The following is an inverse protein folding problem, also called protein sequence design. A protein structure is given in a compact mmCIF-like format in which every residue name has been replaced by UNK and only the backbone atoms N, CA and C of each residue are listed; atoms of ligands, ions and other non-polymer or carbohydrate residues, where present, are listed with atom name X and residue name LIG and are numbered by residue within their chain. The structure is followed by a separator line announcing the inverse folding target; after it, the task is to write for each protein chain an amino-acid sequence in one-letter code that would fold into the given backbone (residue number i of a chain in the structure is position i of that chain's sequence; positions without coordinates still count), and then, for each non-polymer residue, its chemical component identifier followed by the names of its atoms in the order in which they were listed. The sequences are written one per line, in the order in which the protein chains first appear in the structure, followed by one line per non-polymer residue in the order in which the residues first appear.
data_IF_933879180841
#
_entry.id   IF_933879180841
#
_cell.length_a   1.000
_cell.length_b   1.000
_cell.length_c   1.000
_cell.angle_alpha   90.00
_cell.angle_beta   90.00
_cell.angle_gamma   90.00
#
_symmetry.space_group_name_H-M   'P 1'
#
loop_
_entity.id
_entity.type
_entity.pdbx_description
1 polymer ?
#
# COMPACT_ATOMS: atom_id res chain seq x y z
N UNK A 1 -17.68 58.17 62.41
CA UNK A 1 -17.49 58.24 61.30
C UNK A 1 -16.79 57.06 60.20
N UNK A 2 -17.68 56.54 59.46
CA UNK A 2 -16.97 55.42 58.62
C UNK A 2 -16.46 54.09 59.10
N UNK A 3 -17.07 53.01 58.61
CA UNK A 3 -17.27 52.88 57.68
C UNK A 3 -16.46 51.85 56.70
N UNK A 4 -16.32 50.16 57.00
CA UNK A 4 -15.51 49.14 56.36
C UNK A 4 -15.77 49.29 54.94
N UNK A 5 -14.88 49.22 54.12
CA UNK A 5 -14.95 48.95 52.79
C UNK A 5 -13.93 47.83 52.79
N UNK A 6 -14.23 46.97 52.30
CA UNK A 6 -13.49 45.61 51.94
C UNK A 6 -13.19 46.01 50.23
N UNK A 7 -11.99 46.04 49.71
CA UNK A 7 -11.25 46.48 48.51
C UNK A 7 -11.20 44.98 48.31
N UNK A 8 -11.77 44.54 47.25
CA UNK A 8 -11.22 43.66 46.51
C UNK A 8 -10.18 43.83 45.03
N UNK A 9 -9.42 43.68 45.29
CA UNK A 9 -8.15 43.77 44.70
C UNK A 9 -6.89 42.79 44.79
N UNK A 10 -6.69 41.49 44.70
CA UNK A 10 -5.85 41.01 45.05
C UNK A 10 -6.30 39.55 44.00
N UNK A 11 -6.68 39.23 43.77
CA UNK A 11 -7.02 37.65 42.58
C UNK A 11 -6.98 38.26 40.96
N UNK A 12 -6.04 38.88 40.33
CA UNK A 12 -6.39 39.31 38.95
C UNK A 12 -5.24 39.43 37.96
N UNK A 13 -3.84 39.09 38.74
CA UNK A 13 -2.89 38.74 37.96
C UNK A 13 -1.75 37.81 37.94
N UNK A 14 -2.30 36.52 38.16
CA UNK A 14 -1.57 35.08 38.64
C UNK A 14 -1.98 33.94 37.75
N UNK A 15 -2.88 34.18 36.78
CA UNK A 15 -2.88 32.73 35.62
C UNK A 15 -2.59 32.85 34.57
N UNK A 16 -1.40 33.24 34.69
CA UNK A 16 0.12 32.88 33.31
C UNK A 16 0.23 31.43 33.22
N UNK A 17 -1.20 31.13 31.70
CA UNK A 17 -0.34 30.92 30.78
C UNK A 17 0.55 29.59 30.52
N UNK A 18 -0.16 27.89 31.12
CA UNK A 18 0.67 27.22 31.24
C UNK A 18 0.06 25.40 31.13
N UNK A 19 -1.34 25.06 30.74
CA UNK A 19 -1.70 24.06 30.16
C UNK A 19 -1.68 24.30 28.98
N UNK A 20 -1.08 24.25 28.25
CA UNK A 20 -0.53 23.51 27.04
C UNK A 20 0.89 22.50 27.24
N UNK A 21 0.20 21.49 27.75
CA UNK A 21 1.41 20.76 27.64
C UNK A 21 0.62 19.42 26.61
N UNK A 22 0.41 19.99 25.45
CA UNK A 22 0.35 19.37 24.35
C UNK A 22 0.90 17.86 24.98
N UNK A 23 -0.09 16.72 24.85
CA UNK A 23 0.46 15.48 24.53
C UNK A 23 1.67 15.40 23.65
N UNK A 24 2.81 14.89 23.67
CA UNK A 24 3.71 14.78 22.68
C UNK A 24 3.33 13.19 22.47
N UNK A 25 2.44 12.94 22.05
CA UNK A 25 2.10 11.84 21.22
C UNK A 25 3.28 11.04 20.17
N UNK A 26 4.15 10.35 21.05
CA UNK A 26 5.36 10.05 20.39
C UNK A 26 4.71 9.29 19.15
N UNK A 27 4.90 9.75 17.80
CA UNK A 27 4.80 8.70 16.66
C UNK A 27 6.10 7.77 17.18
N UNK A 28 5.35 6.71 16.83
CA UNK A 28 5.91 5.22 17.10
C UNK A 28 6.24 5.01 15.32
N UNK A 29 7.61 5.27 15.23
CA UNK A 29 8.08 5.20 14.11
C UNK A 29 8.40 3.84 13.61
N UNK A 30 7.57 3.17 13.44
CA UNK A 30 7.53 1.84 13.49
C UNK A 30 8.86 1.28 12.37
N UNK A 31 9.53 0.39 13.32
CA UNK A 31 11.39 0.35 12.70
C UNK A 31 10.90 -0.38 11.23
N UNK A 32 12.21 -0.08 10.60
CA UNK A 32 11.84 -0.27 8.93
C UNK A 32 12.33 -1.70 8.98
N UNK A 33 11.23 -2.25 8.80
CA UNK A 33 11.57 -3.86 8.61
C UNK A 33 12.37 -4.11 6.97
N UNK A 34 12.96 -2.90 6.45
CA UNK A 34 13.35 -3.49 5.26
C UNK A 34 14.74 -2.35 5.22
N UNK A 35 15.84 -3.67 5.75
CA UNK A 35 16.97 -2.68 5.62
C UNK A 35 17.43 -2.19 4.11
N UNK A 36 17.85 -0.81 3.78
CA UNK A 36 18.21 -0.25 2.35
C UNK A 36 17.19 -0.45 1.47
N UNK A 37 15.71 -0.24 1.88
CA UNK A 37 14.57 -0.04 0.83
C UNK A 37 14.35 1.49 0.14
N UNK A 38 14.09 1.58 -0.54
CA UNK A 38 14.18 2.86 -1.58
C UNK A 38 12.68 3.40 -2.38
N UNK A 39 11.97 4.15 -2.63
CA UNK A 39 10.63 4.12 -3.30
C UNK A 39 10.76 3.82 -4.12
N UNK A 40 9.63 2.74 -4.41
CA UNK A 40 9.83 1.99 -6.13
C UNK A 40 9.40 3.34 -7.19
N UNK A 41 9.81 3.27 -8.28
CA UNK A 41 9.59 3.80 -9.17
C UNK A 41 7.80 3.47 -9.86
N UNK A 42 6.87 4.30 -10.06
CA UNK A 42 5.81 4.17 -10.40
C UNK A 42 5.75 2.90 -12.23
N UNK A 43 6.33 4.00 -12.73
CA UNK A 43 6.98 3.60 -14.10
C UNK A 43 7.33 1.69 -14.27
N UNK A 44 8.19 1.12 -13.34
CA UNK A 44 8.62 -0.22 -12.80
C UNK A 44 7.77 -1.27 -12.05
N UNK A 45 6.72 -0.21 -11.47
CA UNK A 45 5.74 -0.91 -10.71
C UNK A 45 4.00 -1.39 -10.84
N UNK A 46 4.53 -1.26 -12.71
CA UNK A 46 2.82 -0.60 -12.94
C UNK A 46 2.04 -2.54 -12.77
N UNK A 47 2.81 -3.25 -13.15
CA UNK A 47 1.97 -4.41 -12.74
C UNK A 47 1.78 -5.42 -11.03
N UNK A 48 2.24 -3.96 -9.77
CA UNK A 48 2.40 -4.12 -8.39
C UNK A 48 0.61 -4.26 -8.68
N UNK A 49 -0.29 -4.83 -7.89
CA UNK A 49 -1.14 -4.73 -7.21
C UNK A 49 -1.33 -4.79 -5.65
N UNK A 50 -2.28 -4.07 -5.07
CA UNK A 50 -2.65 -3.97 -4.19
C UNK A 50 -3.84 -4.98 -3.89
N UNK A 51 -4.26 -6.10 -3.01
CA UNK A 51 -5.23 -7.46 -3.11
C UNK A 51 -5.84 -6.50 -1.25
N UNK A 52 -6.88 -6.25 -1.64
CA UNK A 52 -7.72 -5.65 -0.04
C UNK A 52 -8.97 -6.30 0.30
N UNK A 53 -9.47 -6.35 1.18
CA UNK A 53 -10.45 -6.43 1.94
C UNK A 53 -11.73 -5.23 1.39
N UNK A 54 -12.50 -5.57 0.50
CA UNK A 54 -13.48 -4.45 0.06
C UNK A 54 -14.13 -3.44 1.20
N UNK A 55 -14.92 -4.39 1.72
CA UNK A 55 -15.68 -3.12 2.90
C UNK A 55 -14.38 -2.39 3.59
N UNK A 56 -13.31 -2.87 3.85
CA UNK A 56 -12.47 -2.26 5.02
C UNK A 56 -11.76 -0.71 3.47
N UNK A 57 -11.61 -1.34 2.27
CA UNK A 57 -11.32 0.17 1.69
C UNK A 57 -12.23 0.87 1.04
N UNK A 58 -13.39 0.14 1.00
CA UNK A 58 -14.56 1.44 1.08
C UNK A 58 -15.08 2.29 1.93
N UNK A 59 -14.35 1.81 3.56
CA UNK A 59 -14.79 2.53 4.84
C UNK A 59 -13.66 3.63 4.62
N UNK A 60 -12.22 3.35 4.57
CA UNK A 60 -11.24 3.93 4.01
C UNK A 60 -10.33 3.38 2.95
N UNK A 61 -10.11 4.16 2.12
CA UNK A 61 -8.89 4.04 1.13
C UNK A 61 -8.03 4.10 1.26
N UNK A 62 -7.15 2.58 1.10
CA UNK A 62 -6.05 1.89 1.48
C UNK A 62 -6.33 0.76 2.73
N UNK A 63 -7.12 1.39 3.72
CA UNK A 63 -7.20 0.74 4.61
C UNK A 63 -7.68 -1.02 4.55
N UNK A 64 -7.90 -1.31 3.57
CA UNK A 64 -8.24 -3.11 3.54
C UNK A 64 -7.24 -3.61 2.88
N UNK A 65 -5.58 -3.17 2.97
CA UNK A 65 -4.84 -3.84 2.27
C UNK A 65 -4.79 -4.93 2.82
N UNK A 66 -4.28 -6.42 2.43
CA UNK A 66 -4.22 -7.97 3.25
C UNK A 66 -3.09 -8.41 2.43
N UNK A 67 -2.66 -8.38 1.09
CA UNK A 67 -1.69 -8.64 0.31
C UNK A 67 -1.21 -8.09 -1.13
N UNK A 68 -0.21 -8.20 -1.15
CA UNK A 68 0.28 -8.07 -2.90
C UNK A 68 0.12 -8.72 -3.93
N UNK A 69 0.01 -8.52 -5.14
CA UNK A 69 -0.60 -9.65 -6.29
C UNK A 69 0.70 -9.07 -7.60
N UNK A 70 0.34 -9.61 -8.65
CA UNK A 70 1.17 -9.03 -9.97
C UNK A 70 -0.14 -9.59 -10.86
N UNK A 71 -0.29 -8.49 -11.77
CA UNK A 71 -1.07 -8.61 -13.08
C UNK A 71 -0.22 -9.02 -13.99
N UNK A 72 -0.90 -10.79 -14.61
CA UNK A 72 0.08 -10.83 -15.58
C UNK A 72 -0.95 -10.92 -17.04
N UNK A 73 -1.76 -10.68 -16.74
CA UNK A 73 -2.76 -10.31 -17.83
C UNK A 73 -3.41 -8.89 -18.04
N UNK A 74 -4.64 -8.75 -18.58
CA UNK A 74 -5.63 -7.69 -18.67
C UNK A 74 -6.65 -7.60 -17.93
N UNK A 75 -6.77 -9.42 -16.97
CA UNK A 75 -7.80 -9.34 -15.91
C UNK A 75 -7.39 -10.56 -14.66
N UNK A 76 -5.74 -11.12 -14.80
CA UNK A 76 -5.21 -12.28 -14.02
C UNK A 76 -4.50 -11.34 -13.47
N UNK A 77 -4.54 -11.38 -11.93
CA UNK A 77 -3.44 -11.38 -10.68
C UNK A 77 -3.14 -12.54 -10.50
N UNK A 78 -1.75 -12.68 -10.10
CA UNK A 78 -0.83 -13.87 -9.33
C UNK A 78 -0.61 -13.47 -7.99
N UNK A 79 -1.15 -14.29 -7.37
CA UNK A 79 -0.91 -13.80 -5.73
C UNK A 79 -0.52 -15.22 -5.22
N UNK A 80 -0.62 -15.27 -3.90
CA UNK A 80 -0.56 -16.49 -2.91
C UNK A 80 -1.80 -17.18 -2.66
N UNK A 81 -1.51 -18.39 -2.30
CA UNK A 81 -2.90 -18.83 -1.77
C UNK A 81 -3.45 -18.85 -0.75
N UNK A 82 -2.90 -18.64 0.15
CA UNK A 82 -2.99 -18.47 1.58
C UNK A 82 -3.57 -16.52 1.49
N UNK A 83 -3.36 -15.69 1.11
CA UNK A 83 -3.95 -14.69 0.62
C UNK A 83 -5.52 -14.76 0.46
N UNK A 84 -6.02 -15.89 -0.44
CA UNK A 84 -7.05 -15.99 -1.00
C UNK A 84 -8.14 -16.83 0.18
N UNK A 85 -7.80 -17.60 1.49
CA UNK A 85 -8.75 -18.32 2.37
C UNK A 85 -8.75 -17.90 3.64
N UNK A 86 -9.44 -18.31 4.37
CA UNK A 86 -10.15 -17.84 5.92
C UNK A 86 -8.77 -18.55 6.66
N UNK A 87 -8.93 -18.33 8.14
CA UNK A 87 -8.61 -19.15 9.24
C UNK A 87 -9.03 -20.39 8.84
N UNK A 88 -9.99 -21.19 8.55
CA UNK A 88 -10.24 -22.44 8.43
C UNK A 88 -10.18 -23.39 7.16
N UNK A 89 -8.94 -22.69 6.23
CA UNK A 89 -8.59 -22.94 5.09
C UNK A 89 -9.62 -22.98 3.87
N UNK A 90 -10.93 -22.34 4.08
CA UNK A 90 -11.96 -22.27 3.22
C UNK A 90 -11.35 -20.96 2.02
N UNK A 91 -11.78 -21.18 1.09
CA UNK A 91 -11.77 -20.03 0.00
C UNK A 91 -12.70 -19.15 0.53
N UNK A 92 -11.94 -17.74 -0.11
CA UNK A 92 -13.05 -16.17 0.37
C UNK A 92 -13.67 -16.05 -0.97
N UNK A 93 -15.19 -15.41 -1.08
CA UNK A 93 -15.71 -15.15 -1.94
C UNK A 93 -15.34 -14.53 -2.69
N UNK A 94 -15.68 -13.76 -4.01
CA UNK A 94 -14.79 -13.08 -4.90
C UNK A 94 -15.23 -11.36 -4.53
N UNK A 95 -16.53 -11.23 -4.32
CA UNK A 95 -16.72 -10.07 -2.66
C UNK A 95 -16.18 -9.48 -1.86
N UNK A 96 -15.17 -10.61 -1.67
CA UNK A 96 -14.42 -9.89 -0.24
C UNK A 96 -12.99 -9.18 -1.14
N UNK A 97 -13.25 -9.57 -2.03
CA UNK A 97 -11.47 -9.06 -2.72
C UNK A 97 -12.02 -7.71 -3.38
N UNK A 98 -11.10 -6.59 -3.38
CA UNK A 98 -11.08 -5.76 -4.32
C UNK A 98 -9.39 -5.16 -4.75
N UNK A 99 -8.94 -5.28 -6.06
CA UNK A 99 -7.75 -5.08 -6.38
C UNK A 99 -7.40 -3.57 -6.87
N UNK A 100 -6.20 -3.05 -6.46
CA UNK A 100 -6.03 -1.78 -6.51
C UNK A 100 -4.11 -1.81 -6.80
N UNK A 101 -4.19 -1.07 -8.11
CA UNK A 101 -2.66 -0.71 -9.01
C UNK A 101 -2.81 0.62 -9.31
N UNK A 102 -1.22 0.64 -10.04
CA UNK A 102 -1.50 1.83 -10.81
C UNK A 102 -1.25 3.43 -10.34
N UNK A 103 0.04 3.31 -8.86
CA UNK A 103 0.47 3.70 -7.78
C UNK A 103 0.74 3.17 -6.83
N UNK A 104 1.91 4.20 -6.44
CA UNK A 104 2.27 3.87 -5.72
C UNK A 104 2.74 3.91 -4.22
N UNK A 105 1.55 4.96 -3.73
CA UNK A 105 1.34 5.32 -2.25
C UNK A 105 -0.10 4.67 -2.34
N UNK A 106 -0.30 3.53 -1.20
CA UNK A 106 -1.55 2.84 -1.19
C UNK A 106 -2.91 3.64 -0.77
N UNK A 107 -2.34 4.97 -0.21
CA UNK A 107 -3.49 5.59 0.33
C UNK A 107 -4.20 6.72 -0.35
N UNK A 108 -3.25 6.99 -1.66
CA UNK A 108 -4.04 7.97 -2.40
C UNK A 108 -4.17 7.58 -3.69
N UNK A 109 -5.26 8.37 -4.27
CA UNK A 109 -5.58 7.94 -5.79
C UNK A 109 -5.18 9.11 -6.35
N UNK A 110 -4.40 8.56 -8.00
CA UNK A 110 -3.70 9.30 -8.51
C UNK A 110 -4.63 9.15 -9.91
N UNK A 111 -4.24 9.95 -11.18
CA UNK A 111 -4.82 9.65 -12.32
C UNK A 111 -4.84 8.24 -13.00
N UNK A 112 -3.77 7.83 -12.32
CA UNK A 112 -3.27 6.24 -12.64
C UNK A 112 -3.95 5.53 -11.84
N UNK A 113 -4.52 5.50 -10.57
CA UNK A 113 -4.73 4.65 -10.32
C UNK A 113 -6.34 3.58 -10.49
N UNK A 114 -5.55 2.59 -11.14
CA UNK A 114 -6.79 1.57 -11.23
C UNK A 114 -7.42 0.68 -10.40
N UNK A 115 -9.08 0.78 -9.76
CA UNK A 115 -9.56 -0.07 -8.78
C UNK A 115 -10.52 -0.97 -9.53
N UNK A 116 -10.30 -2.45 -9.58
CA UNK A 116 -11.38 -3.37 -10.19
C UNK A 116 -12.01 -4.56 -8.30
N UNK A 117 -13.41 -4.35 -9.23
CA UNK A 117 -13.73 -6.22 -8.53
C UNK A 117 -13.22 -7.06 -9.34
N UNK A 118 -13.16 -8.16 -8.31
CA UNK A 118 -12.74 -9.61 -8.03
C UNK A 118 -14.57 -10.41 -8.95
N UNK A 119 -13.99 -10.84 -9.68
CA UNK A 119 -15.25 -12.11 -9.95
C UNK A 119 -14.79 -13.83 -9.96
N UNK A 120 -13.61 -14.38 -9.95
CA UNK A 120 -13.36 -15.25 -9.68
C UNK A 120 -12.37 -15.37 -9.08
N UNK A 121 -11.99 -16.29 -7.63
CA UNK A 121 -11.30 -16.50 -6.87
C UNK A 121 -10.65 -17.53 -7.17
N UNK A 122 -9.39 -17.83 -7.60
CA UNK A 122 -8.81 -19.43 -7.84
C UNK A 122 -7.35 -19.61 -6.65
N UNK A 123 -8.06 -20.76 -5.79
CA UNK A 123 -6.95 -21.41 -5.17
C UNK A 123 -6.30 -22.44 -5.86
N UNK A 124 -5.01 -22.78 -5.66
CA UNK A 124 -4.48 -24.62 -6.20
C UNK A 124 -5.12 -25.31 -5.54
N UNK A 125 -5.47 -26.52 -6.23
CA UNK A 125 -6.39 -27.46 -5.51
C UNK A 125 -5.43 -28.22 -4.72
N UNK A 126 -4.00 -28.30 -5.08
CA UNK A 126 -3.33 -28.89 -3.59
C UNK A 126 -2.45 -27.98 -2.75
N UNK A 127 -3.08 -26.78 -2.28
CA UNK A 127 -2.84 -25.54 -1.66
C UNK A 127 -3.25 -26.59 -0.28
N UNK A 128 -1.70 -26.71 0.76
CA UNK A 128 -1.70 -26.73 1.93
C UNK A 128 -1.49 -25.79 2.93
N UNK A 129 -2.49 -25.50 3.62
CA UNK A 129 -1.99 -24.30 5.01
C UNK A 129 -1.32 -24.76 5.97
N UNK A 130 -0.82 -25.90 5.87
CA UNK A 130 -0.16 -26.50 7.40
C UNK A 130 1.79 -26.02 6.80
N UNK A 131 1.78 -26.64 5.59
CA UNK A 131 3.14 -26.41 5.57
C UNK A 131 3.10 -25.16 4.18
N UNK A 132 2.43 -24.29 3.45
CA UNK A 132 2.32 -23.79 2.61
C UNK A 132 2.62 -24.51 1.17
N UNK A 133 2.89 -25.50 1.09
CA UNK A 133 2.95 -26.17 -0.41
C UNK A 133 1.95 -26.00 -1.43
N UNK A 134 2.39 -25.59 -2.26
CA UNK A 134 1.32 -24.68 -3.31
C UNK A 134 0.47 -23.59 -2.96
N UNK A 135 0.98 -23.20 -2.42
CA UNK A 135 1.02 -21.37 -2.05
C UNK A 135 0.83 -20.86 -3.43
N UNK A 136 -0.24 -20.97 -3.80
CA UNK A 136 0.13 -20.24 -5.28
C UNK A 136 -1.97 -19.71 -5.56
N UNK A 137 -2.18 -18.61 -5.96
CA UNK A 137 -3.89 -18.43 -6.46
C UNK A 137 -3.98 -17.17 -7.32
N UNK A 138 -5.19 -17.36 -7.98
CA UNK A 138 -5.48 -16.25 -8.45
C UNK A 138 -6.92 -15.41 -8.28
N UNK A 139 -6.69 -14.49 -8.91
CA UNK A 139 -7.66 -13.01 -8.74
C UNK A 139 -8.31 -12.98 -10.28
N UNK A 140 -9.18 -12.87 -10.50
CA UNK A 140 -9.85 -12.81 -12.15
C UNK A 140 -10.61 -11.44 -12.04
N UNK A 141 -10.11 -10.34 -12.40
CA UNK A 141 -11.01 -9.05 -12.32
C UNK A 141 -11.86 -9.18 -13.26
N UNK A 142 -13.21 -8.04 -12.65
CA UNK A 142 -14.71 -7.83 -13.24
C UNK A 142 -14.53 -7.35 -14.83
N UNK A 143 -13.26 -6.50 -14.73
CA UNK A 143 -13.14 -5.42 -15.81
C UNK A 143 -11.56 -5.25 -16.54
N UNK A 144 -11.25 -5.24 -17.63
CA UNK A 144 -10.02 -5.02 -18.21
C UNK A 144 -9.03 -4.09 -16.92
N UNK A 145 -8.17 -4.12 -16.45
CA UNK A 145 -6.78 -3.04 -16.32
C UNK A 145 -6.27 -2.93 -17.37
N UNK A 146 -6.17 -1.60 -17.82
CA UNK A 146 -5.45 -1.18 -19.56
C UNK A 146 -4.32 -1.33 -19.44
N UNK A 147 -3.72 -1.78 -20.15
CA UNK A 147 -2.42 -3.00 -20.80
C UNK A 147 -0.98 -2.20 -20.62
N UNK A 148 -1.28 -0.61 -20.11
CA UNK A 148 0.03 0.11 -19.64
C UNK A 148 0.43 -0.62 -17.94
N UNK A 149 -0.64 -1.03 -17.42
CA UNK A 149 0.05 -1.75 -16.25
C UNK A 149 -0.05 -3.52 -16.26
N UNK A 150 0.29 -3.86 -17.00
CA UNK A 150 0.62 -5.37 -17.30
C UNK A 150 2.07 -4.85 -17.58
N UNK A 151 3.37 -5.57 -16.94
CA UNK A 151 3.98 -5.56 -17.31
C UNK A 151 5.05 -6.26 -18.57
N UNK A 152 3.91 -6.84 -19.43
CA UNK A 152 4.77 -7.50 -20.38
C UNK A 152 4.41 -6.30 -21.28
N UNK A 153 5.65 -5.68 -21.52
CA UNK A 153 5.68 -4.64 -22.77
C UNK A 153 5.81 -5.69 -23.60
N UNK A 154 4.66 -4.97 -24.85
CA UNK A 154 5.00 -5.34 -25.85
C UNK A 154 5.99 -5.47 -27.23
N UNK A 155 7.53 -5.86 -26.54
CA UNK A 155 8.28 -6.16 -27.25
C UNK A 155 8.65 -7.48 -27.38
N UNK A 156 7.57 -8.00 -27.89
CA UNK A 156 8.27 -9.10 -28.75
C UNK A 156 8.17 -8.62 -29.96
N UNK A 157 9.49 -8.34 -30.56
CA UNK A 157 10.03 -7.44 -31.59
C UNK A 157 11.78 -8.16 -31.39
N UNK A 158 12.12 -9.47 -31.38
CA UNK A 158 13.64 -9.68 -31.40
C UNK A 158 13.97 -9.17 -32.77
N UNK A 159 14.69 -8.20 -32.54
CA UNK A 159 15.88 -7.59 -33.48
C UNK A 159 16.99 -8.22 -33.05
N UNK A 160 17.88 -8.81 -33.79
CA UNK A 160 18.85 -9.19 -33.18
C UNK A 160 19.89 -8.19 -33.41
N UNK A 161 20.44 -7.51 -31.71
CA UNK A 161 21.43 -6.61 -32.16
C UNK A 161 22.59 -6.95 -30.92
N UNK A 162 23.44 -7.78 -31.44
CA UNK A 162 24.77 -8.07 -30.53
C UNK A 162 25.34 -6.85 -31.00
N UNK A 163 26.03 -6.19 -29.51
CA UNK A 163 27.22 -5.93 -29.03
C UNK A 163 27.27 -4.83 -27.89
N UNK A 164 28.51 -5.41 -27.00
CA UNK A 164 28.56 -3.71 -25.81
C UNK A 164 28.43 -4.35 -24.42
N UNK A 165 29.65 -4.47 -23.72
CA UNK A 165 29.32 -4.84 -22.32
C UNK A 165 29.63 -2.89 -21.90
N UNK A 166 29.28 -2.73 -20.94
CA UNK A 166 29.12 -1.12 -20.71
C UNK A 166 28.51 -1.01 -19.44
N UNK A 167 29.11 -1.84 -18.25
CA UNK A 167 29.06 -1.03 -17.14
C UNK A 167 28.95 0.47 -16.68
N UNK A 168 27.45 0.80 -16.88
CA UNK A 168 27.19 2.32 -16.52
C UNK A 168 26.67 1.85 -14.78
N UNK A 169 27.40 2.65 -14.01
CA UNK A 169 27.00 3.12 -12.70
C UNK A 169 26.71 4.44 -12.22
N UNK A 170 25.96 4.91 -12.81
CA UNK A 170 25.82 6.56 -12.15
C UNK A 170 24.54 6.13 -11.45
N UNK A 171 24.92 6.82 -10.07
CA UNK A 171 24.04 6.83 -9.20
C UNK A 171 23.51 8.60 -9.95
N UNK A 172 22.20 8.82 -10.04
CA UNK A 172 21.44 10.28 -10.21
C UNK A 172 20.53 10.63 -8.53
N UNK A 173 21.46 11.31 -7.44
CA UNK A 173 21.11 11.66 -6.49
C UNK A 173 19.41 12.52 -6.94
N UNK A 174 18.37 12.39 -6.38
CA UNK A 174 17.35 13.31 -6.26
C UNK A 174 16.98 14.27 -5.66
N UNK A 175 17.20 15.24 -5.86
CA UNK A 175 17.41 16.60 -5.35
C UNK A 175 15.69 17.41 -5.05
N UNK A 176 14.96 16.71 -4.45
CA UNK A 176 14.08 16.66 -3.25
C UNK A 176 13.76 16.04 -2.38
N UNK A 177 13.83 17.27 -1.23
CA UNK A 177 13.27 16.70 -0.13
C UNK A 177 12.16 16.52 0.41
N UNK A 178 11.76 15.38 0.14
CA UNK A 178 10.53 14.87 -0.03
C UNK A 178 10.08 13.26 0.44
N UNK A 179 10.67 13.18 1.78
CA UNK A 179 10.66 12.05 2.67
C UNK A 179 8.87 11.32 2.57
N UNK A 180 8.91 10.97 1.79
CA UNK A 180 7.78 9.73 1.82
C UNK A 180 7.75 8.91 1.89
N UNK A 181 8.41 7.91 2.56
CA UNK A 181 8.94 6.90 2.33
C UNK A 181 7.69 5.95 2.55
N UNK A 182 7.02 5.58 1.57
CA UNK A 182 5.52 4.59 2.09
C UNK A 182 5.35 3.44 1.46
N UNK A 183 6.90 3.48 0.33
CA UNK A 183 6.49 1.99 -0.29
C UNK A 183 7.15 1.26 0.54
N UNK A 184 7.11 0.87 1.87
CA UNK A 184 7.61 -0.19 2.96
C UNK A 184 6.14 -0.94 3.02
N UNK A 185 4.84 -0.86 2.46
CA UNK A 185 3.49 -1.18 2.46
C UNK A 185 3.11 -2.37 1.90
N UNK A 186 3.73 -2.14 0.73
CA UNK A 186 2.99 -3.36 -0.25
C UNK A 186 3.37 -4.66 -0.23
N UNK A 187 4.55 -4.61 0.91
CA UNK A 187 5.74 -5.67 0.69
C UNK A 187 5.69 -6.19 2.55
N UNK A 188 5.07 -4.94 3.17
CA UNK A 188 5.20 -5.15 4.56
C UNK A 188 3.81 -5.84 4.87
N UNK A 189 3.43 -7.16 4.83
CA UNK A 189 1.88 -7.92 5.39
C UNK A 189 2.57 -7.85 7.33
#
# INVERSE_FOLDING_TARGET
MRGHRTDKVAFLLAGFLAVAAFALEAEHDPEPRIVGGFPALEATTRHQVSIRRRSSDESAFGAGHICGGSLIDSRTVLTAAHCLVDSLDKKRPAGYFRVVGGGVNRYERSAGTVVRTVSRVGVHERYNAKNFDNDVGLLIVSLDVEVGLVGLERDYSVTAQRTGSEDASSAETDRDGNENADLVYFLSN
#
